data_IF_420339998903
#
_entry.id   IF_420339998903
#
_cell.length_a   1.000
_cell.length_b   1.000
_cell.length_c   1.000
_cell.angle_alpha   90.00
_cell.angle_beta   90.00
_cell.angle_gamma   90.00
#
_symmetry.space_group_name_H-M   'P 1'
#
loop_
_entity.id
_entity.type
_entity.pdbx_description
1 polymer ?
#
# COMPACT_ATOMS: atom_id res chain seq x y z
N UNK A 1 7.21 -6.27 -9.53
CA UNK A 1 6.81 -5.36 -8.97
C UNK A 1 7.84 -5.05 -7.26
N UNK A 2 7.92 -4.03 -6.79
CA UNK A 2 8.60 -3.38 -6.18
C UNK A 2 7.33 -3.71 -4.88
N UNK A 3 7.91 -4.36 -3.74
CA UNK A 3 7.42 -4.22 -2.51
C UNK A 3 8.18 -3.22 -1.58
N UNK A 4 7.58 -2.71 -0.84
CA UNK A 4 8.01 -1.51 0.07
C UNK A 4 7.40 -2.06 1.48
N UNK A 5 8.39 -1.84 1.81
CA UNK A 5 8.39 -2.66 4.11
C UNK A 5 8.98 -1.41 4.25
N UNK A 6 7.83 -0.47 4.80
CA UNK A 6 8.08 0.83 6.00
C UNK A 6 7.45 0.79 7.17
N UNK A 7 8.09 1.68 8.28
CA UNK A 7 7.43 1.25 9.30
C UNK A 7 6.22 2.23 9.39
N UNK A 8 4.98 1.69 9.74
CA UNK A 8 4.31 3.31 9.59
C UNK A 8 4.63 3.93 10.99
N UNK A 9 4.85 5.13 10.62
CA UNK A 9 5.59 6.00 11.55
C UNK A 9 4.20 6.63 12.59
N UNK A 10 4.65 7.04 13.82
CA UNK A 10 3.45 7.15 15.12
C UNK A 10 2.40 8.47 14.07
N UNK A 11 2.35 8.82 13.08
CA UNK A 11 1.82 9.82 12.26
C UNK A 11 0.21 9.17 11.84
N UNK A 12 -0.92 9.48 12.05
CA UNK A 12 -2.11 9.17 11.90
C UNK A 12 -2.49 9.32 10.46
N UNK A 13 -1.69 9.71 9.19
CA UNK A 13 -1.84 10.04 7.91
C UNK A 13 -1.69 8.74 7.14
N UNK A 14 -1.53 7.95 7.91
CA UNK A 14 -1.28 6.72 5.95
C UNK A 14 -2.45 6.06 5.83
N UNK A 15 -2.51 6.18 4.93
CA UNK A 15 -3.53 5.96 3.80
C UNK A 15 -3.48 4.45 3.74
N UNK A 16 -4.76 3.79 4.41
CA UNK A 16 -5.19 2.13 4.62
C UNK A 16 -6.35 1.72 3.91
N UNK A 17 -6.24 0.94 3.54
CA UNK A 17 -7.11 0.42 2.81
C UNK A 17 -8.02 -0.56 3.85
N UNK A 18 -9.36 -0.34 3.89
CA UNK A 18 -10.19 -1.16 4.81
C UNK A 18 -11.40 -1.29 3.84
N UNK A 19 -12.16 -2.53 4.44
CA UNK A 19 -13.21 -2.88 3.64
C UNK A 19 -14.37 -1.91 2.58
N UNK A 20 -14.38 -0.34 3.70
CA UNK A 20 -14.88 0.84 2.91
C UNK A 20 -14.40 1.58 1.95
N UNK A 21 -13.18 1.25 2.09
CA UNK A 21 -12.21 2.03 1.15
C UNK A 21 -11.94 1.57 0.14
N UNK A 22 -11.96 0.15 0.73
CA UNK A 22 -11.15 -0.48 -1.09
C UNK A 22 -12.32 0.23 -2.37
N UNK A 23 -13.09 -0.09 -2.53
CA UNK A 23 -13.67 0.12 -3.80
C UNK A 23 -13.66 1.42 -4.38
N UNK A 24 -13.14 2.38 -3.64
CA UNK A 24 -12.45 4.11 -3.74
C UNK A 24 -10.88 3.45 -4.38
N UNK A 25 -10.15 3.24 -3.50
CA UNK A 25 -8.81 2.45 -4.39
C UNK A 25 -8.66 1.61 -5.48
N UNK A 26 -9.96 0.90 -5.38
CA UNK A 26 -9.99 -0.05 -7.02
C UNK A 26 -10.17 0.98 -7.81
N UNK A 27 -10.92 2.23 -8.06
CA UNK A 27 -11.33 3.10 -8.65
C UNK A 27 -10.17 3.75 -8.88
N UNK A 28 -9.13 4.00 -8.34
CA UNK A 28 -8.00 4.76 -8.62
C UNK A 28 -8.01 5.56 -7.35
N UNK A 29 -6.67 6.07 -6.49
CA UNK A 29 -6.55 7.08 -5.47
C UNK A 29 -5.33 8.41 -6.31
N UNK A 30 -5.81 9.60 -5.92
CA UNK A 30 -4.98 10.82 -6.50
C UNK A 30 -3.91 10.55 -6.08
N UNK A 31 -3.02 10.76 -6.66
CA UNK A 31 -1.28 11.01 -6.39
C UNK A 31 -0.95 12.07 -4.90
N UNK A 32 -2.20 13.02 -4.77
CA UNK A 32 -1.83 13.78 -3.65
C UNK A 32 -2.87 13.61 -2.26
N UNK A 33 -3.31 12.32 -2.25
CA UNK A 33 -3.94 11.89 -0.86
C UNK A 33 -2.57 10.79 -0.52
N UNK A 34 -1.99 10.52 -1.20
CA UNK A 34 -0.58 9.69 -0.83
C UNK A 34 0.10 10.35 0.28
N UNK A 35 1.15 10.19 1.36
CA UNK A 35 1.67 10.25 2.20
C UNK A 35 2.59 11.19 1.04
N UNK A 36 3.86 12.06 1.45
CA UNK A 36 5.31 12.22 0.72
C UNK A 36 6.13 10.73 0.44
N UNK A 37 6.48 10.07 1.34
CA UNK A 37 6.90 9.00 1.33
C UNK A 37 6.12 7.62 -0.53
N UNK A 38 4.99 8.13 -0.16
CA UNK A 38 4.45 7.20 -1.12
C UNK A 38 4.53 7.80 -2.56
N UNK A 39 4.74 9.27 -2.42
CA UNK A 39 4.96 10.00 -3.87
C UNK A 39 6.18 9.86 -4.32
N UNK A 40 7.22 9.54 -3.52
CA UNK A 40 8.90 9.95 -3.60
C UNK A 40 8.86 8.39 -3.81
N UNK A 41 8.77 6.86 -3.55
CA UNK A 41 8.34 6.01 -3.75
C UNK A 41 8.03 5.48 -5.45
N UNK A 42 6.50 6.29 -5.38
CA UNK A 42 5.85 5.82 -6.77
C UNK A 42 6.99 6.59 -7.97
N UNK A 43 7.68 8.07 -7.60
CA UNK A 43 8.54 8.95 -8.97
C UNK A 43 9.87 7.80 -9.11
N UNK A 44 10.21 7.09 -7.66
CA UNK A 44 11.22 6.09 -7.95
C UNK A 44 10.70 4.93 -9.17
N UNK A 45 9.71 4.25 -8.48
CA UNK A 45 9.28 3.08 -9.56
C UNK A 45 9.19 3.71 -10.65
N UNK A 46 8.65 5.02 -11.10
CA UNK A 46 8.31 5.51 -12.32
C UNK A 46 9.73 5.56 -13.45
N UNK A 47 10.56 5.84 -12.64
CA UNK A 47 12.32 6.30 -13.19
C UNK A 47 12.81 5.19 -13.46
N UNK A 48 12.39 4.10 -12.64
CA UNK A 48 13.04 2.57 -12.97
C UNK A 48 12.12 1.83 -14.18
N UNK A 49 10.96 2.25 -14.48
CA UNK A 49 10.08 1.85 -15.24
C UNK A 49 8.95 0.40 -14.33
N UNK A 50 9.02 0.68 -13.36
CA UNK A 50 8.41 -0.38 -12.87
C UNK A 50 7.03 0.14 -12.39
N UNK A 51 6.15 -0.94 -13.10
CA UNK A 51 4.56 -0.63 -13.08
C UNK A 51 4.20 -0.72 -11.13
N UNK A 52 4.39 -1.70 -11.08
CA UNK A 52 3.56 -1.96 -10.19
C UNK A 52 4.55 -1.91 -8.41
N UNK A 53 3.48 -1.17 -7.59
CA UNK A 53 4.17 -0.98 -6.23
C UNK A 53 3.40 -1.93 -5.35
N UNK A 54 3.73 -2.47 -4.20
CA UNK A 54 3.14 -3.26 -3.57
C UNK A 54 3.46 -2.59 -1.78
N UNK A 55 1.96 -2.55 -1.17
CA UNK A 55 2.70 -1.89 0.16
C UNK A 55 1.31 -2.64 1.04
N UNK A 56 1.97 -2.97 2.43
CA UNK A 56 1.15 -3.26 3.12
C UNK A 56 -0.10 -2.45 3.60
N UNK A 57 -0.29 -1.42 3.69
CA UNK A 57 -1.02 -0.77 4.21
C UNK A 57 -2.23 -0.25 2.65
N UNK A 58 -2.10 -0.36 1.43
CA UNK A 58 -2.62 -0.67 0.77
C UNK A 58 -3.26 -1.75 0.20
N UNK A 59 -2.53 -2.85 0.19
CA UNK A 59 -2.76 -4.24 -0.09
C UNK A 59 -2.90 -5.29 0.96
N UNK A 60 -3.06 -4.86 2.04
CA UNK A 60 -3.76 -5.61 2.66
C UNK A 60 -5.31 -4.79 3.30
N UNK A 61 -5.93 -5.63 3.82
CA UNK A 61 -7.25 -5.09 4.32
C UNK A 61 -7.09 -5.08 5.99
N UNK A 62 -7.26 -3.67 6.49
CA UNK A 62 -6.52 -3.54 8.24
C UNK A 62 -7.75 -3.95 8.78
N UNK A 63 -8.84 -4.43 8.62
CA UNK A 63 -10.40 -4.37 9.05
C UNK A 63 -10.16 -5.80 9.16
N UNK A 64 -9.89 -6.37 8.50
CA UNK A 64 -9.85 -7.93 8.60
C UNK A 64 -8.55 -8.51 8.61
N UNK A 65 -8.80 -9.54 9.65
CA UNK A 65 -7.75 -10.53 10.43
C UNK A 65 -7.59 -11.70 9.46
N UNK A 66 -8.24 -12.24 8.80
CA UNK A 66 -8.48 -13.14 7.81
C UNK A 66 -7.69 -12.86 6.48
N UNK A 67 -7.98 -11.87 6.41
CA UNK A 67 -7.18 -11.08 4.59
C UNK A 67 -5.88 -10.75 5.58
N UNK A 68 -5.66 -10.17 6.40
CA UNK A 68 -4.60 -9.88 7.43
C UNK A 68 -3.26 -11.51 7.00
N UNK A 69 -4.07 -12.40 7.65
CA UNK A 69 -3.34 -13.52 8.04
C UNK A 69 -2.96 -14.46 6.29
N UNK A 70 -3.89 -13.94 5.07
CA UNK A 70 -3.21 -14.69 3.69
C UNK A 70 -2.29 -13.58 2.98
N UNK A 71 -2.73 -12.45 3.43
CA UNK A 71 -1.59 -11.57 2.54
C UNK A 71 -0.04 -11.60 2.94
N UNK A 72 -0.46 -11.40 4.52
CA UNK A 72 1.08 -12.01 5.18
C UNK A 72 1.49 -12.75 5.22
N UNK A 73 1.17 -13.82 4.87
CA UNK A 73 1.23 -15.14 4.23
C UNK A 73 2.50 -15.19 2.80
N UNK A 74 1.72 -14.37 1.95
CA UNK A 74 2.39 -13.77 0.76
C UNK A 74 3.59 -13.18 0.85
N UNK A 75 3.44 -12.36 1.50
CA UNK A 75 4.65 -11.81 2.87
C UNK A 75 5.90 -12.50 2.47
N UNK A 76 5.82 -13.89 3.06
CA UNK A 76 6.85 -14.54 3.63
C UNK A 76 7.56 -15.25 2.68
N UNK A 77 6.91 -15.77 1.74
CA UNK A 77 6.96 -15.93 0.19
C UNK A 77 7.77 -14.97 -0.87
N UNK A 78 8.51 -13.91 -0.47
CA UNK A 78 9.28 -13.52 -1.17
C UNK A 78 10.40 -12.67 -0.76
#
# INVERSE_FOLDING_TARGET
>A
YIALSYCWGRSTTCLTTTTKTLPLHIKGIAPTSFPSLFQDVMDICRRLGIRYLWADALCILQDSTEDWQLEAAKMADV
#
